data_IF_683436447086
#
_entry.id   IF_683436447086
#
_cell.length_a   1.000
_cell.length_b   1.000
_cell.length_c   1.000
_cell.angle_alpha   90.00
_cell.angle_beta   90.00
_cell.angle_gamma   90.00
#
_symmetry.space_group_name_H-M   'P 1'
#
loop_
_entity.id
_entity.type
_entity.pdbx_description
1 polymer ?
#
# COMPACT_ATOMS: atom_id res chain seq x y z
N UNK A 1 16.70 13.96 18.07
CA UNK A 1 16.02 14.63 18.56
C UNK A 1 16.52 16.27 18.13
N UNK A 2 17.48 16.65 18.15
CA UNK A 2 18.23 18.08 17.84
C UNK A 2 18.30 18.08 16.46
N UNK A 3 18.98 17.12 15.89
CA UNK A 3 18.68 17.15 14.40
C UNK A 3 17.02 16.88 13.79
N UNK A 4 16.02 16.41 14.23
CA UNK A 4 14.81 16.18 14.17
C UNK A 4 14.15 18.12 13.83
N UNK A 5 14.53 18.47 15.20
CA UNK A 5 13.57 19.92 15.70
C UNK A 5 14.55 20.80 14.85
N UNK A 6 15.58 20.39 14.26
CA UNK A 6 16.68 21.90 13.45
C UNK A 6 15.85 21.49 11.99
N UNK A 7 15.34 20.64 11.55
CA UNK A 7 14.61 20.40 9.87
C UNK A 7 12.88 20.67 9.80
N UNK A 8 12.08 20.28 10.84
CA UNK A 8 10.79 20.34 11.54
C UNK A 8 10.17 21.92 11.65
N UNK A 9 11.43 22.48 12.48
CA UNK A 9 10.49 24.03 12.67
C UNK A 9 10.87 24.90 11.72
N UNK A 10 11.54 25.01 10.57
CA UNK A 10 11.40 25.91 9.50
C UNK A 10 10.43 25.18 8.00
N UNK A 11 9.31 23.83 8.77
CA UNK A 11 8.56 23.64 8.12
C UNK A 11 7.41 24.02 8.61
N UNK A 12 7.49 24.43 9.51
CA UNK A 12 6.01 25.48 10.08
C UNK A 12 5.41 24.00 11.14
N UNK A 13 5.87 22.75 11.16
CA UNK A 13 5.74 21.85 12.21
C UNK A 13 5.73 22.00 13.68
N UNK A 14 4.40 21.72 14.10
CA UNK A 14 4.17 22.00 15.76
C UNK A 14 4.91 21.58 16.60
N UNK A 15 6.35 22.01 17.16
CA UNK A 15 6.77 21.72 18.33
C UNK A 15 6.13 21.57 19.76
N UNK A 16 5.77 20.53 20.43
CA UNK A 16 5.52 20.64 21.57
C UNK A 16 6.44 20.04 22.60
N UNK A 17 6.58 20.42 23.62
CA UNK A 17 7.28 19.84 24.83
C UNK A 17 6.99 19.29 25.97
N UNK A 18 6.95 18.21 26.42
CA UNK A 18 6.42 18.10 27.94
C UNK A 18 7.57 17.49 29.28
N UNK A 19 7.42 18.18 30.03
CA UNK A 19 8.20 17.78 31.26
C UNK A 19 7.44 17.22 32.64
N UNK A 20 8.05 16.52 33.98
CA UNK A 20 7.48 15.51 34.90
C UNK A 20 7.47 17.46 35.76
N UNK A 21 6.59 17.39 36.34
CA UNK A 21 6.58 18.92 37.51
C UNK A 21 5.20 18.55 37.85
N UNK A 22 5.27 19.09 39.26
CA UNK A 22 4.40 18.44 40.32
C UNK A 22 3.87 20.03 40.08
N UNK A 23 2.24 20.54 40.21
CA UNK A 23 1.74 21.89 40.08
C UNK A 23 1.83 22.10 41.92
N UNK A 24 2.44 21.35 42.73
CA UNK A 24 2.42 22.08 44.13
C UNK A 24 3.77 21.51 44.86
N UNK A 25 4.51 22.45 45.16
CA UNK A 25 5.76 22.41 45.56
C UNK A 25 5.97 21.06 46.27
N UNK A 26 5.08 20.14 47.28
CA UNK A 26 5.04 19.26 47.77
C UNK A 26 4.80 18.18 47.39
N UNK A 27 4.08 18.27 45.74
CA UNK A 27 4.06 17.12 44.92
C UNK A 27 2.63 16.27 45.46
N UNK A 28 1.15 16.71 46.07
CA UNK A 28 0.52 16.39 46.38
C UNK A 28 -0.39 15.59 45.17
N UNK A 29 -0.34 16.61 44.31
CA UNK A 29 -1.00 16.75 43.17
C UNK A 29 -0.49 15.68 42.24
N UNK A 30 0.51 14.84 42.22
CA UNK A 30 1.18 13.42 41.71
C UNK A 30 0.17 12.71 41.49
N UNK A 31 0.53 11.80 40.64
CA UNK A 31 -0.51 10.31 40.85
C UNK A 31 -0.11 9.33 41.52
N UNK A 32 -1.28 8.48 42.06
CA UNK A 32 -0.52 7.58 42.91
C UNK A 32 0.97 6.77 42.32
N UNK A 33 0.76 6.29 41.20
CA UNK A 33 1.94 5.90 40.56
C UNK A 33 3.64 6.87 40.56
N UNK A 34 3.14 8.06 40.71
CA UNK A 34 4.84 8.78 40.87
C UNK A 34 4.55 8.71 42.34
N UNK A 35 3.77 8.87 43.29
CA UNK A 35 4.32 8.75 44.91
C UNK A 35 4.55 7.42 45.42
N UNK A 36 4.37 6.31 44.49
CA UNK A 36 4.99 4.92 45.30
C UNK A 36 6.02 4.59 44.17
N UNK A 37 6.45 5.16 43.38
CA UNK A 37 7.52 4.94 42.15
C UNK A 37 8.69 5.88 42.53
N UNK A 38 8.46 7.35 43.54
CA UNK A 38 9.21 8.10 44.03
C UNK A 38 9.87 9.24 43.08
N UNK A 39 9.06 9.23 42.02
CA UNK A 39 9.12 10.19 40.81
C UNK A 39 8.69 11.52 41.74
N UNK A 40 9.56 12.05 41.63
CA UNK A 40 8.84 13.47 42.49
C UNK A 40 10.11 14.78 41.93
N UNK A 41 9.74 15.90 41.15
CA UNK A 41 9.60 17.25 40.70
C UNK A 41 9.05 18.11 41.06
N UNK A 42 9.53 19.23 42.13
CA UNK A 42 8.67 20.13 42.43
C UNK A 42 8.49 21.30 42.05
N UNK A 43 7.37 21.98 42.19
CA UNK A 43 6.78 23.12 41.50
C UNK A 43 8.06 24.21 41.36
N UNK A 44 8.95 24.87 40.23
CA UNK A 44 9.55 25.68 40.24
C UNK A 44 11.14 25.06 39.98
N UNK A 45 11.04 23.39 39.70
CA UNK A 45 12.62 22.89 40.31
C UNK A 45 12.69 22.82 38.42
N UNK A 46 14.46 23.39 38.58
CA UNK A 46 15.13 23.66 37.09
C UNK A 46 15.72 21.77 37.01
N UNK A 47 14.94 20.85 37.35
CA UNK A 47 15.25 19.13 37.02
C UNK A 47 13.94 19.80 36.29
N UNK A 48 12.73 19.92 36.08
CA UNK A 48 11.53 20.29 35.49
C UNK A 48 12.17 20.77 33.81
N UNK A 49 13.09 21.37 33.55
CA UNK A 49 13.60 21.95 32.51
C UNK A 49 13.98 21.28 31.40
N UNK A 50 13.60 21.23 30.07
CA UNK A 50 14.32 20.88 29.04
C UNK A 50 15.75 21.10 28.58
N UNK A 51 16.29 19.87 28.11
CA UNK A 51 17.99 20.32 28.27
C UNK A 51 18.24 21.30 27.01
N UNK A 52 19.10 21.66 27.05
CA UNK A 52 19.35 22.83 26.17
C UNK A 52 19.59 22.87 25.23
N UNK A 53 20.00 21.70 24.92
CA UNK A 53 20.32 20.80 23.55
C UNK A 53 19.30 21.03 22.52
N UNK A 54 17.82 21.50 23.06
CA UNK A 54 16.51 21.07 22.97
C UNK A 54 15.92 21.79 23.60
N UNK A 55 16.17 22.94 23.91
CA UNK A 55 15.42 23.89 24.44
C UNK A 55 14.26 24.44 23.58
N UNK A 56 13.45 24.45 24.47
CA UNK A 56 12.50 24.91 23.61
C UNK A 56 12.25 26.68 23.15
N UNK A 57 11.64 26.67 21.83
CA UNK A 57 11.69 28.27 21.15
C UNK A 57 10.73 29.19 22.32
N UNK A 58 10.55 30.32 22.08
CA UNK A 58 9.25 31.79 22.87
C UNK A 58 8.16 31.02 22.66
N UNK A 59 7.94 30.28 21.36
CA UNK A 59 6.22 30.47 21.21
C UNK A 59 6.08 28.44 21.35
N UNK A 60 7.03 27.89 21.57
CA UNK A 60 6.61 26.67 21.56
C UNK A 60 6.16 25.75 23.25
N UNK A 61 4.85 25.37 22.87
CA UNK A 61 4.27 24.83 23.55
C UNK A 61 4.84 24.14 25.07
N UNK A 62 4.81 24.28 26.03
CA UNK A 62 5.46 23.23 27.19
C UNK A 62 4.51 23.30 28.18
N UNK A 63 4.00 21.84 28.27
CA UNK A 63 2.77 21.09 29.03
C UNK A 63 3.88 20.31 30.36
N UNK A 64 3.59 20.66 31.64
CA UNK A 64 3.76 19.91 32.58
C UNK A 64 3.40 19.00 33.31
N UNK A 65 3.21 17.98 33.52
CA UNK A 65 2.70 16.78 33.81
C UNK A 65 3.30 15.92 35.19
N UNK A 66 2.01 15.50 35.69
CA UNK A 66 2.10 14.83 37.40
C UNK A 66 2.05 13.15 37.48
N UNK A 67 2.17 12.76 36.40
CA UNK A 67 1.91 11.18 35.37
C UNK A 67 2.98 11.14 34.52
N UNK A 68 3.38 9.58 34.14
CA UNK A 68 3.75 9.52 33.50
C UNK A 68 3.34 9.43 32.37
N UNK A 69 1.83 8.91 31.81
CA UNK A 69 0.71 9.51 30.27
C UNK A 69 0.34 10.80 30.03
N UNK A 70 0.40 11.75 29.29
CA UNK A 70 0.67 13.08 28.88
C UNK A 70 -0.88 13.10 28.94
N UNK A 71 -1.66 12.33 28.22
CA UNK A 71 -3.23 12.74 28.20
C UNK A 71 -3.69 12.37 28.97
N UNK A 72 -3.21 11.92 30.54
CA UNK A 72 -3.96 11.87 31.59
C UNK A 72 -3.84 12.56 32.39
N UNK A 73 -2.43 13.49 32.63
CA UNK A 73 -2.32 14.81 33.48
C UNK A 73 -2.09 16.24 32.85
N UNK A 74 -2.55 15.99 31.64
CA UNK A 74 -2.44 17.45 31.13
C UNK A 74 -3.67 17.72 30.19
N UNK A 75 -3.74 18.83 29.32
CA UNK A 75 -4.81 19.17 28.57
C UNK A 75 -4.25 19.19 27.14
N UNK A 76 -3.45 18.57 26.99
CA UNK A 76 -2.80 18.07 25.51
C UNK A 76 -3.62 18.11 24.29
N UNK A 77 -4.71 16.90 24.68
CA UNK A 77 -5.46 16.29 24.00
C UNK A 77 -6.69 17.54 23.14
N UNK A 78 -7.04 18.47 23.72
CA UNK A 78 -7.83 19.77 24.00
C UNK A 78 -7.13 20.78 22.73
N UNK A 79 -5.63 20.58 23.18
CA UNK A 79 -4.73 21.76 22.98
C UNK A 79 -4.64 21.40 21.16
N UNK A 80 -4.58 19.88 21.20
CA UNK A 80 -4.15 19.10 20.20
C UNK A 80 -5.12 19.48 18.75
N UNK A 81 -6.34 18.87 18.94
CA UNK A 81 -7.57 19.50 18.56
C UNK A 81 -7.89 20.61 18.00
N UNK A 82 -7.90 21.59 18.98
CA UNK A 82 -8.04 23.08 18.58
C UNK A 82 -6.95 23.29 17.38
N UNK A 83 -5.28 23.00 17.33
CA UNK A 83 -4.66 23.27 16.11
C UNK A 83 -4.88 22.60 15.20
N UNK A 84 -6.07 21.33 15.41
CA UNK A 84 -6.24 20.63 13.79
C UNK A 84 -5.32 19.26 13.38
N UNK A 85 -4.64 19.07 14.67
CA UNK A 85 -3.53 18.53 14.65
C UNK A 85 -4.09 16.73 14.10
N UNK A 86 -4.22 16.19 12.90
CA UNK A 86 -4.36 14.62 12.92
C UNK A 86 -3.22 13.63 13.05
N UNK A 87 -1.76 14.45 12.99
CA UNK A 87 -0.84 13.54 13.26
C UNK A 87 0.33 13.40 14.19
N UNK A 88 0.44 12.96 14.84
CA UNK A 88 1.52 12.77 15.98
C UNK A 88 3.32 12.14 16.20
N UNK A 89 3.70 13.32 16.06
CA UNK A 89 5.25 12.22 16.23
C UNK A 89 5.28 12.32 17.49
N UNK A 90 6.11 11.44 18.00
CA UNK A 90 6.02 11.13 19.15
C UNK A 90 8.04 10.91 19.43
N UNK A 91 8.45 11.36 20.45
CA UNK A 91 10.05 11.16 20.64
C UNK A 91 10.23 11.37 22.09
N UNK A 92 11.50 10.69 22.77
CA UNK A 92 11.39 11.17 23.86
C UNK A 92 12.23 10.26 25.05
N UNK A 93 12.34 10.39 26.27
CA UNK A 93 12.60 9.57 27.26
C UNK A 93 12.14 8.39 27.97
N UNK A 94 12.43 7.79 28.19
CA UNK A 94 11.80 6.57 28.78
C UNK A 94 10.52 5.82 27.45
N UNK A 95 11.12 5.05 26.92
CA UNK A 95 10.71 4.40 25.58
C UNK A 95 9.41 3.31 26.39
N UNK A 96 9.84 2.90 27.29
CA UNK A 96 8.92 1.74 27.69
C UNK A 96 8.04 2.17 28.54
N UNK A 97 7.68 3.48 29.11
CA UNK A 97 6.72 4.66 29.89
C UNK A 97 6.21 5.47 29.34
N UNK A 98 6.55 6.69 29.34
CA UNK A 98 5.89 8.00 28.92
C UNK A 98 5.24 8.00 27.63
N UNK A 99 6.43 7.64 26.94
CA UNK A 99 6.62 7.38 25.34
C UNK A 99 5.54 6.26 24.94
N UNK A 100 5.76 5.09 25.19
CA UNK A 100 4.70 3.90 25.39
C UNK A 100 2.81 4.31 25.66
N UNK A 101 2.99 5.30 26.81
CA UNK A 101 1.80 5.64 27.07
C UNK A 101 1.39 6.25 26.24
N UNK A 102 2.23 7.29 25.53
CA UNK A 102 1.42 9.05 25.01
C UNK A 102 1.39 8.34 23.57
N UNK A 103 1.56 6.78 23.01
CA UNK A 103 1.52 6.51 21.64
C UNK A 103 0.18 5.13 21.90
N UNK A 104 0.13 4.83 22.73
CA UNK A 104 -1.34 3.95 22.98
C UNK A 104 -2.32 5.17 23.08
N UNK A 105 -2.10 5.95 24.20
CA UNK A 105 -3.32 6.80 24.79
C UNK A 105 -3.57 8.31 22.98
N UNK A 106 -2.76 8.25 22.30
CA UNK A 106 -2.50 9.21 21.08
C UNK A 106 -3.39 7.99 20.13
N UNK A 107 -3.26 6.76 20.04
CA UNK A 107 -3.83 6.04 18.40
C UNK A 107 -5.33 5.91 19.29
N UNK A 108 -5.36 5.22 20.22
CA UNK A 108 -7.07 5.13 20.97
C UNK A 108 -7.58 6.46 20.80
N UNK A 109 -7.24 7.84 20.97
CA UNK A 109 -7.90 8.77 20.68
C UNK A 109 -7.88 9.64 19.30
N UNK A 110 -7.76 8.67 17.90
CA UNK A 110 -7.43 8.35 16.82
C UNK A 110 -6.63 9.02 16.06
N UNK A 111 -5.58 9.78 16.72
CA UNK A 111 -4.06 10.25 15.67
C UNK A 111 -3.67 9.75 15.55
N UNK A 112 -3.01 9.73 14.28
CA UNK A 112 -1.93 8.90 13.40
C UNK A 112 -0.62 9.25 14.28
N UNK A 113 -0.29 8.03 14.92
CA UNK A 113 1.40 8.26 15.73
C UNK A 113 2.24 7.33 14.18
N UNK A 114 3.48 8.59 14.93
CA UNK A 114 4.77 7.81 14.45
C UNK A 114 5.64 8.03 15.66
N UNK A 115 6.35 6.88 16.36
CA UNK A 115 7.33 7.28 17.12
C UNK A 115 8.65 7.25 16.58
N UNK A 116 9.55 8.41 16.71
CA UNK A 116 10.70 8.18 16.37
C UNK A 116 11.57 7.30 17.12
N UNK A 117 12.10 6.15 16.56
CA UNK A 117 13.05 4.79 17.86
C UNK A 117 14.10 5.46 18.02
N UNK A 118 15.25 6.03 16.93
CA UNK A 118 16.20 6.51 17.48
C UNK A 118 16.39 7.37 18.48
N UNK A 119 15.58 8.43 18.19
CA UNK A 119 15.18 9.08 19.12
C UNK A 119 14.74 9.30 20.54
N UNK A 120 14.42 7.74 20.39
CA UNK A 120 13.82 7.52 22.28
C UNK A 120 14.92 6.43 22.69
N UNK A 121 14.73 6.29 24.59
CA UNK A 121 15.29 5.70 24.65
C UNK A 121 14.40 5.23 26.28
N UNK A 122 15.34 4.50 26.51
CA UNK A 122 15.10 3.75 28.05
C UNK A 122 16.35 3.34 28.91
N UNK A 123 16.30 3.16 30.53
CA UNK A 123 17.74 2.38 30.67
C UNK A 123 18.35 1.08 30.29
N UNK A 124 17.92 0.34 29.26
CA UNK A 124 18.66 -0.53 28.98
C UNK A 124 17.81 -0.56 27.52
N UNK A 125 19.22 -1.22 26.03
CA UNK A 125 18.29 -1.52 25.18
C UNK A 125 17.19 -2.41 25.20
N UNK A 126 17.18 -3.56 25.94
CA UNK A 126 16.47 -4.63 25.79
C UNK A 126 15.22 -3.92 25.92
N UNK A 127 15.22 -3.24 27.16
CA UNK A 127 13.65 -2.44 27.32
C UNK A 127 13.15 -1.53 26.20
N UNK A 128 13.63 -1.08 25.77
CA UNK A 128 13.89 -0.18 24.45
C UNK A 128 13.14 -1.09 23.15
N UNK A 129 14.16 -1.78 23.17
CA UNK A 129 13.43 -2.62 21.77
C UNK A 129 11.65 -3.62 22.30
N UNK A 130 11.86 -4.02 23.42
CA UNK A 130 11.22 -4.44 24.28
C UNK A 130 9.64 -3.71 23.77
N UNK A 131 9.53 -2.53 24.54
CA UNK A 131 8.41 -1.24 24.37
C UNK A 131 7.93 -1.03 22.68
N UNK A 132 9.02 -1.02 22.09
CA UNK A 132 9.17 -0.34 20.60
C UNK A 132 8.25 -1.49 20.03
N UNK A 133 8.31 -2.99 20.34
CA UNK A 133 7.11 -4.54 19.73
C UNK A 133 6.05 -4.19 20.94
N UNK A 134 5.96 -3.80 22.12
CA UNK A 134 4.83 -4.14 22.74
C UNK A 134 4.14 -3.17 22.24
N UNK A 135 4.43 -1.63 22.10
CA UNK A 135 3.40 -1.14 21.37
C UNK A 135 3.29 -0.18 19.68
N UNK A 136 4.32 -1.30 19.50
CA UNK A 136 4.25 -1.23 17.39
C UNK A 136 3.25 -1.38 16.83
N UNK A 137 2.20 -1.79 17.49
CA UNK A 137 0.88 -2.01 16.69
C UNK A 137 -0.43 -1.26 16.87
N UNK A 138 0.81 0.49 17.38
CA UNK A 138 -0.41 1.60 18.01
C UNK A 138 0.45 2.81 17.18
N UNK A 139 1.20 2.88 16.25
CA UNK A 139 1.99 3.53 15.87
C UNK A 139 2.60 3.43 14.60
N UNK A 140 3.08 3.91 13.70
CA UNK A 140 4.26 3.56 12.88
C UNK A 140 5.75 3.54 13.78
N UNK A 141 6.58 3.05 13.53
CA UNK A 141 7.90 3.48 14.13
C UNK A 141 9.08 3.53 13.06
N UNK A 142 9.65 4.69 13.15
CA UNK A 142 10.75 5.06 12.16
C UNK A 142 12.23 5.08 12.68
N UNK A 143 13.20 5.37 12.20
CA UNK A 143 14.46 6.16 12.46
C UNK A 143 14.38 7.97 12.00
N UNK A 144 15.32 8.41 12.83
CA UNK A 144 15.56 9.69 12.41
C UNK A 144 15.11 9.85 11.13
N UNK A 145 16.60 8.93 10.55
CA UNK A 145 16.66 9.26 8.88
C UNK A 145 15.52 8.93 8.02
N UNK A 146 14.95 8.21 8.52
CA UNK A 146 13.51 7.67 7.47
C UNK A 146 12.79 8.66 7.21
N UNK A 147 12.33 8.99 8.85
CA UNK A 147 11.67 10.36 9.04
C UNK A 147 11.66 11.83 8.30
N UNK A 148 12.89 11.74 8.39
CA UNK A 148 13.31 13.02 7.53
C UNK A 148 13.20 12.73 5.90
N UNK A 149 13.54 11.31 5.80
CA UNK A 149 13.73 11.32 3.69
C UNK A 149 11.93 11.31 3.75
N UNK A 150 10.83 11.19 4.48
CA UNK A 150 9.57 11.06 3.68
C UNK A 150 9.16 12.67 4.03
N UNK A 151 9.97 13.67 5.30
CA UNK A 151 9.25 15.17 5.41
C UNK A 151 9.61 15.70 3.92
N UNK A 152 11.03 15.17 3.48
CA UNK A 152 11.57 15.96 2.46
C UNK A 152 11.00 15.31 0.97
N UNK A 153 10.94 14.11 0.94
CA UNK A 153 10.51 13.24 0.00
C UNK A 153 8.89 14.11 -0.62
N UNK A 154 8.05 14.30 0.47
CA UNK A 154 7.00 14.77 0.49
C UNK A 154 7.17 16.67 0.28
N UNK A 155 8.35 17.25 0.23
CA UNK A 155 8.59 18.60 0.16
C UNK A 155 8.89 18.63 -1.64
N UNK A 156 9.75 17.29 -1.92
CA UNK A 156 9.63 17.61 -3.66
C UNK A 156 8.17 17.77 -4.73
N UNK A 157 7.31 17.44 -4.00
CA UNK A 157 5.81 17.29 -5.12
C UNK A 157 5.08 18.77 -4.79
N UNK A 158 5.64 19.78 -4.25
CA UNK A 158 5.47 21.04 -3.33
C UNK A 158 6.59 22.15 -4.30
N UNK A 159 7.63 22.07 -4.61
CA UNK A 159 8.53 22.94 -5.13
C UNK A 159 9.03 22.58 -6.08
N UNK A 160 8.37 23.08 -7.20
CA UNK A 160 8.83 23.75 -8.70
C UNK A 160 8.48 25.54 -8.62
N UNK A 161 9.53 25.67 -7.54
CA UNK A 161 9.96 26.77 -8.04
C UNK A 161 11.56 27.44 -7.40
N UNK A 162 12.42 27.71 -7.57
CA UNK A 162 13.87 28.48 -7.21
C UNK A 162 14.70 27.50 -6.03
N UNK A 163 15.52 27.24 -6.93
CA UNK A 163 17.12 27.14 -6.46
C UNK A 163 17.51 27.73 -4.79
N UNK A 164 17.74 26.37 -4.65
CA UNK A 164 18.70 26.38 -3.22
C UNK A 164 20.10 25.15 -3.38
N UNK A 165 21.15 25.83 -3.48
CA UNK A 165 22.50 25.09 -3.61
C UNK A 165 22.88 25.47 -2.09
N UNK A 166 22.63 23.78 -1.54
CA UNK A 166 23.51 23.28 -0.05
C UNK A 166 24.57 22.87 -0.52
N UNK A 167 25.80 23.03 -0.39
CA UNK A 167 27.28 22.66 -0.45
C UNK A 167 27.63 21.96 1.00
N UNK A 168 27.48 20.57 0.86
CA UNK A 168 28.16 20.04 2.16
C UNK A 168 29.18 19.28 2.12
N UNK A 169 30.13 20.35 2.84
CA UNK A 169 31.68 19.84 3.21
C UNK A 169 31.76 18.64 3.50
N UNK A 170 33.13 17.94 2.79
CA UNK A 170 33.57 16.41 3.20
C UNK A 170 34.68 16.85 3.97
N UNK A 171 33.83 16.26 5.20
CA UNK A 171 35.02 16.19 6.22
C UNK A 171 34.52 15.20 7.16
N UNK A 172 34.26 14.32 7.32
CA UNK A 172 34.08 13.22 8.72
C UNK A 172 34.43 11.23 7.60
N UNK A 173 35.61 10.89 7.73
CA UNK A 173 35.41 9.98 7.28
C UNK A 173 35.67 9.21 8.86
N UNK A 174 34.84 7.74 8.09
CA UNK A 174 35.25 6.65 9.48
C UNK A 174 34.55 6.55 10.71
N UNK A 175 33.03 5.91 10.69
CA UNK A 175 32.67 5.42 11.72
C UNK A 175 32.19 4.54 11.17
N UNK A 176 33.20 2.65 10.81
CA UNK A 176 32.64 1.95 10.86
C UNK A 176 31.37 1.15 12.25
N UNK A 177 29.86 1.94 12.05
CA UNK A 177 29.13 1.25 12.73
C UNK A 177 28.49 -0.20 12.02
N UNK A 178 28.99 -1.43 12.16
CA UNK A 178 28.55 -2.75 11.92
C UNK A 178 26.76 -2.94 12.05
N UNK A 179 26.00 -1.67 11.11
CA UNK A 179 24.21 -2.22 11.16
C UNK A 179 24.38 -3.58 10.74
N UNK A 180 23.89 -4.50 12.24
CA UNK A 180 23.29 -5.36 11.82
C UNK A 180 22.31 -5.53 10.95
N UNK A 181 22.32 -5.98 9.04
CA UNK A 181 21.56 -5.56 8.15
C UNK A 181 20.04 -6.95 8.60
N UNK A 182 19.07 -6.35 8.88
CA UNK A 182 18.15 -6.69 9.04
C UNK A 182 17.27 -7.03 6.84
N UNK A 183 17.01 -8.06 6.99
CA UNK A 183 16.22 -8.18 5.55
C UNK A 183 15.45 -7.76 5.22
N UNK A 184 15.45 -6.48 4.56
CA UNK A 184 14.13 -6.36 3.65
C UNK A 184 13.37 -6.82 2.93
N UNK A 185 12.33 -7.26 2.40
CA UNK A 185 11.25 -7.58 1.44
C UNK A 185 12.25 -7.16 0.30
N UNK A 186 12.33 -7.92 -0.65
CA UNK A 186 12.88 -7.58 -2.08
C UNK A 186 11.61 -7.29 -3.06
N UNK A 187 11.49 -6.45 -3.77
CA UNK A 187 10.72 -5.83 -4.72
C UNK A 187 10.19 -7.11 -5.63
N UNK A 188 9.48 -7.75 -6.10
CA UNK A 188 9.33 -8.75 -6.78
C UNK A 188 8.47 -8.44 -8.12
N UNK A 189 8.71 -8.68 -9.49
CA UNK A 189 7.78 -8.21 -10.49
C UNK A 189 7.72 -9.83 -11.29
N UNK A 190 6.40 -9.96 -11.28
CA UNK A 190 6.09 -11.23 -11.92
C UNK A 190 5.48 -11.05 -13.67
N UNK A 191 6.36 -12.68 -14.09
CA UNK A 191 5.97 -12.47 -15.42
C UNK A 191 4.58 -13.10 -15.71
N UNK A 192 3.69 -12.79 -16.13
CA UNK A 192 2.61 -13.46 -16.26
C UNK A 192 1.80 -13.79 -17.83
N UNK A 193 1.24 -15.34 -17.84
CA UNK A 193 0.74 -15.76 -18.72
C UNK A 193 -1.03 -15.65 -17.99
N UNK A 194 -1.83 -15.73 -18.82
CA UNK A 194 -3.40 -16.33 -18.30
C UNK A 194 -3.50 -17.32 -19.55
N UNK A 195 -4.01 -18.46 -18.41
CA UNK A 195 -3.88 -19.66 -19.39
C UNK A 195 -5.19 -20.60 -19.88
N UNK A 196 -6.03 -21.45 -20.72
CA UNK A 196 -6.90 -21.54 -21.12
C UNK A 196 -7.93 -22.04 -20.46
N UNK A 197 -7.72 -21.93 -18.94
CA UNK A 197 -8.93 -22.03 -17.59
C UNK A 197 -9.04 -20.45 -16.97
N UNK A 198 -8.36 -19.53 -17.84
CA UNK A 198 -8.78 -18.27 -17.41
C UNK A 198 -8.03 -17.79 -16.12
N UNK A 199 -7.10 -18.77 -15.69
CA UNK A 199 -6.24 -18.89 -14.48
C UNK A 199 -4.90 -17.88 -14.59
N UNK A 200 -4.67 -16.70 -14.28
CA UNK A 200 -3.37 -15.71 -13.98
C UNK A 200 -2.16 -16.41 -13.39
N UNK A 201 -1.24 -17.21 -14.28
CA UNK A 201 -0.28 -17.74 -13.70
C UNK A 201 1.37 -17.63 -14.11
N UNK A 202 2.20 -17.81 -13.22
CA UNK A 202 3.81 -17.01 -13.66
C UNK A 202 4.85 -17.27 -12.82
N UNK A 203 5.66 -16.43 -13.04
CA UNK A 203 7.12 -16.80 -12.05
C UNK A 203 7.94 -15.13 -11.77
N UNK A 204 8.32 -15.13 -10.70
CA UNK A 204 8.41 -13.65 -10.05
C UNK A 204 9.66 -13.82 -10.12
N UNK A 205 10.59 -12.41 -10.41
CA UNK A 205 12.22 -12.51 -9.76
C UNK A 205 12.33 -10.74 -9.05
N UNK A 206 13.50 -10.48 -8.70
CA UNK A 206 13.70 -9.86 -8.29
C UNK A 206 13.53 -8.25 -9.19
N UNK A 207 12.93 -7.01 -9.14
CA UNK A 207 12.32 -6.30 -9.69
C UNK A 207 13.47 -5.65 -10.66
N UNK A 208 14.78 -5.67 -9.60
CA UNK A 208 16.25 -4.63 -9.96
C UNK A 208 16.46 -5.55 -10.69
N UNK A 209 16.66 -6.89 -11.23
CA UNK A 209 16.66 -7.09 -12.28
C UNK A 209 15.76 -7.74 -13.38
N UNK A 210 14.84 -6.58 -13.97
CA UNK A 210 14.19 -6.86 -14.99
C UNK A 210 14.92 -6.56 -16.55
N UNK A 211 15.63 -5.97 -16.26
CA UNK A 211 16.84 -5.69 -17.88
C UNK A 211 17.03 -7.31 -18.29
N UNK A 212 17.40 -8.27 -17.61
CA UNK A 212 17.55 -9.50 -17.73
C UNK A 212 16.63 -10.57 -18.26
N UNK A 213 15.41 -9.88 -18.13
CA UNK A 213 14.02 -10.54 -18.52
C UNK A 213 13.44 -10.27 -19.59
N UNK A 214 14.20 -9.13 -19.96
CA UNK A 214 13.10 -8.49 -21.02
C UNK A 214 13.27 -9.36 -22.57
N UNK A 215 14.53 -9.48 -22.97
CA UNK A 215 14.45 -10.12 -24.03
C UNK A 215 14.53 -12.09 -23.82
N UNK A 216 15.04 -12.33 -22.39
CA UNK A 216 14.92 -13.80 -22.78
C UNK A 216 14.09 -14.31 -21.88
N UNK A 217 12.49 -13.05 -21.38
CA UNK A 217 11.91 -14.16 -20.74
C UNK A 217 11.92 -15.06 -19.31
N UNK A 218 11.40 -15.58 -18.60
CA UNK A 218 11.54 -16.69 -17.82
C UNK A 218 11.04 -18.26 -18.30
N UNK A 219 11.58 -19.17 -18.12
CA UNK A 219 11.45 -20.66 -18.49
C UNK A 219 9.67 -20.87 -17.98
N UNK A 220 9.02 -21.45 -18.62
CA UNK A 220 7.61 -22.23 -18.26
C UNK A 220 7.59 -23.63 -19.27
N UNK A 221 6.19 -24.30 -18.57
CA UNK A 221 6.07 -25.85 -19.17
C UNK A 221 5.16 -26.10 -19.81
N UNK A 222 5.31 -26.48 -21.04
CA UNK A 222 4.56 -27.10 -21.69
C UNK A 222 2.87 -27.84 -20.79
N UNK A 223 3.61 -28.94 -20.22
CA UNK A 223 1.78 -29.20 -19.24
C UNK A 223 0.96 -28.11 -18.65
N UNK A 224 1.56 -27.07 -17.71
CA UNK A 224 0.88 -25.90 -17.70
C UNK A 224 -0.47 -25.80 -18.61
N UNK A 225 -0.03 -25.59 -20.01
CA UNK A 225 -1.48 -25.76 -21.05
C UNK A 225 -3.12 -26.41 -20.75
N UNK A 226 -2.36 -27.66 -20.12
CA UNK A 226 -3.58 -28.97 -20.14
C UNK A 226 -4.04 -28.82 -18.46
N UNK A 227 -3.41 -28.21 -17.86
CA UNK A 227 -4.51 -28.16 -16.10
C UNK A 227 -5.98 -27.45 -16.34
N UNK A 228 -6.61 -28.42 -15.33
CA UNK A 228 -7.81 -27.85 -15.21
C UNK A 228 -8.11 -26.72 -13.98
N UNK A 229 -9.50 -26.68 -13.99
CA UNK A 229 -9.82 -25.10 -12.52
C UNK A 229 -8.95 -25.88 -11.52
N UNK A 230 -9.34 -27.36 -11.42
CA UNK A 230 -9.06 -27.88 -10.06
C UNK A 230 -7.46 -28.34 -9.90
N UNK A 231 -6.67 -27.22 -10.36
CA UNK A 231 -5.16 -27.73 -10.89
C UNK A 231 -4.84 -29.62 -10.97
N UNK A 232 -5.20 -30.00 -11.64
CA UNK A 232 -5.15 -31.29 -12.56
C UNK A 232 -4.77 -31.19 -13.55
N UNK A 233 -3.51 -32.09 -14.05
CA UNK A 233 -3.16 -32.05 -15.34
C UNK A 233 -4.24 -33.11 -15.98
N UNK A 234 -4.67 -32.99 -17.12
CA UNK A 234 -5.74 -33.38 -17.90
C UNK A 234 -4.82 -34.53 -18.47
N UNK A 235 -5.30 -36.21 -18.29
CA UNK A 235 -4.47 -37.07 -18.73
C UNK A 235 -4.03 -37.39 -20.39
N UNK A 236 -5.08 -36.89 -20.99
CA UNK A 236 -5.42 -36.39 -22.57
C UNK A 236 -4.59 -35.14 -22.66
N UNK A 237 -3.27 -35.03 -22.24
CA UNK A 237 -2.32 -33.89 -22.54
C UNK A 237 -1.30 -33.89 -23.76
N UNK A 238 -1.55 -33.27 -24.91
CA UNK A 238 -1.46 -33.41 -25.96
C UNK A 238 0.64 -33.09 -26.14
N UNK A 239 0.52 -32.13 -24.89
CA UNK A 239 2.25 -31.61 -24.94
C UNK A 239 2.88 -32.36 -24.27
N UNK A 240 2.23 -33.56 -23.31
CA UNK A 240 3.36 -34.36 -22.47
C UNK A 240 4.21 -33.04 -21.36
N UNK A 241 4.99 -33.69 -20.69
CA UNK A 241 5.70 -33.34 -19.76
C UNK A 241 7.14 -32.77 -19.44
N UNK A 242 7.31 -32.66 -21.07
CA UNK A 242 8.87 -32.74 -21.48
C UNK A 242 9.12 -31.35 -22.25
N UNK A 243 10.14 -30.64 -22.27
CA UNK A 243 10.28 -29.62 -23.21
C UNK A 243 10.23 -28.37 -22.19
N UNK A 244 10.53 -27.43 -22.67
CA UNK A 244 10.90 -25.88 -21.98
C UNK A 244 10.18 -25.05 -22.75
N UNK A 245 9.43 -24.07 -22.27
CA UNK A 245 8.93 -22.94 -23.00
C UNK A 245 9.12 -21.60 -22.38
N UNK A 246 8.66 -20.34 -22.95
CA UNK A 246 9.40 -18.75 -22.18
C UNK A 246 7.89 -18.37 -22.10
N UNK A 247 7.91 -17.75 -20.96
CA UNK A 247 7.04 -16.30 -20.98
C UNK A 247 7.67 -15.39 -21.29
N UNK A 248 7.69 -15.04 -22.67
CA UNK A 248 8.07 -13.56 -22.77
C UNK A 248 7.70 -12.29 -22.58
N UNK A 249 7.99 -11.29 -22.21
CA UNK A 249 7.25 -9.86 -21.35
C UNK A 249 6.85 -8.79 -22.66
N UNK A 250 5.83 -8.76 -22.17
CA UNK A 250 5.51 -7.28 -22.99
C UNK A 250 6.00 -6.24 -22.39
N UNK A 251 6.67 -5.27 -23.22
CA UNK A 251 6.89 -4.04 -22.02
C UNK A 251 5.49 -2.59 -21.68
N UNK A 252 5.05 -2.82 -22.98
CA UNK A 252 3.60 -2.12 -22.96
C UNK A 252 2.23 -2.63 -21.88
N UNK A 253 2.91 -3.69 -21.38
CA UNK A 253 1.73 -4.77 -20.75
C UNK A 253 1.99 -4.20 -19.13
N UNK A 254 2.96 -3.99 -18.83
CA UNK A 254 3.40 -3.87 -17.27
C UNK A 254 2.43 -2.88 -16.57
N UNK A 255 2.13 -3.52 -15.48
CA UNK A 255 1.09 -2.79 -14.41
C UNK A 255 2.00 -2.82 -12.69
N UNK A 256 2.12 -1.78 -12.03
CA UNK A 256 2.62 -1.38 -11.14
C UNK A 256 1.75 -0.75 -10.18
N UNK A 257 1.25 -1.37 -9.04
CA UNK A 257 0.78 -0.60 -7.44
C UNK A 257 1.82 -0.17 -7.17
N UNK A 258 1.84 0.78 -6.48
CA UNK A 258 3.23 0.92 -5.32
C UNK A 258 2.29 1.44 -4.25
N UNK A 259 0.91 1.64 -3.82
CA UNK A 259 0.37 1.68 -2.60
C UNK A 259 -1.03 1.38 -2.86
N UNK A 260 -1.71 0.93 -1.20
CA UNK A 260 -2.64 0.37 -1.35
C UNK A 260 -3.33 0.70 0.48
N UNK A 261 -4.52 -0.24 0.69
CA UNK A 261 -4.95 -0.10 1.91
C UNK A 261 -4.11 -0.57 2.77
N UNK A 262 -3.74 -1.77 2.80
CA UNK A 262 -1.98 -1.64 3.22
C UNK A 262 -1.17 -0.95 3.40
N UNK A 263 -0.56 -0.34 3.53
CA UNK A 263 0.68 0.23 3.96
C UNK A 263 1.80 -1.02 3.67
N UNK A 264 1.85 -1.99 4.33
CA UNK A 264 3.02 -3.38 5.07
C UNK A 264 2.37 -3.89 3.63
N UNK A 265 1.79 -4.13 2.67
CA UNK A 265 1.23 -5.08 1.71
C UNK A 265 2.90 -5.02 0.24
N UNK A 266 3.38 -5.86 -0.18
CA UNK A 266 4.45 -6.39 -0.90
C UNK A 266 3.38 -5.08 -2.33
N UNK A 267 4.48 -4.84 -3.43
CA UNK A 267 3.97 -3.78 -4.52
C UNK A 267 3.73 -4.56 -5.38
N UNK A 268 2.37 -4.66 -5.89
CA UNK A 268 1.53 -5.23 -6.97
C UNK A 268 2.25 -4.88 -8.28
N UNK A 269 3.31 -5.35 -8.73
CA UNK A 269 4.47 -5.62 -10.20
C UNK A 269 3.92 -6.66 -11.10
N UNK A 270 3.27 -7.05 -12.02
CA UNK A 270 2.91 -7.56 -13.16
C UNK A 270 3.47 -7.61 -14.85
N UNK A 271 3.86 -8.19 -15.31
CA UNK A 271 3.79 -7.80 -16.85
C UNK A 271 3.15 -9.11 -17.57
N UNK A 272 2.75 -9.08 -18.37
CA UNK A 272 2.02 -9.69 -19.22
C UNK A 272 2.90 -10.10 -20.43
N UNK A 273 2.95 -11.48 -20.29
CA UNK A 273 3.67 -12.30 -20.95
C UNK A 273 3.12 -13.35 -22.24
N UNK A 274 3.72 -13.50 -23.18
CA UNK A 274 3.38 -14.71 -24.35
C UNK A 274 4.02 -16.06 -24.39
N UNK A 275 3.64 -16.84 -24.70
CA UNK A 275 4.25 -18.21 -24.26
C UNK A 275 4.65 -18.57 -25.66
N UNK A 276 6.43 -18.96 -25.60
CA UNK A 276 7.19 -19.12 -26.84
C UNK A 276 7.59 -20.21 -26.74
N UNK A 277 8.12 -21.04 -27.82
CA UNK A 277 9.62 -21.81 -27.71
C UNK A 277 10.56 -21.41 -27.58
N UNK A 278 11.93 -22.35 -27.16
CA UNK A 278 13.07 -22.04 -27.37
C UNK A 278 13.66 -21.30 -28.34
N UNK A 279 13.47 -21.33 -29.15
CA UNK A 279 13.64 -21.03 -30.94
C UNK A 279 13.07 -19.56 -30.91
N UNK A 280 12.02 -18.93 -30.32
CA UNK A 280 11.61 -18.14 -30.27
C UNK A 280 10.05 -17.96 -30.97
N UNK A 281 9.71 -19.34 -31.21
CA UNK A 281 8.22 -19.12 -32.18
C UNK A 281 7.32 -19.19 -31.42
N UNK A 282 6.20 -18.79 -31.84
CA UNK A 282 4.56 -18.65 -31.09
C UNK A 282 4.36 -20.05 -30.23
N UNK A 283 3.90 -20.26 -28.98
CA UNK A 283 3.57 -21.46 -28.78
C UNK A 283 1.73 -21.31 -29.49
N UNK A 284 1.97 -22.74 -30.19
CA UNK A 284 0.34 -22.75 -30.77
C UNK A 284 -0.71 -22.32 -30.00
N UNK A 285 -0.82 -22.81 -28.52
CA UNK A 285 -1.99 -22.69 -27.80
C UNK A 285 -1.39 -21.46 -26.65
N UNK A 286 -1.29 -20.93 -26.79
CA UNK A 286 -0.91 -19.16 -25.96
C UNK A 286 -2.01 -18.56 -26.49
N UNK A 287 -2.92 -18.22 -25.05
CA UNK A 287 -4.14 -17.39 -25.66
C UNK A 287 -4.18 -15.96 -25.96
N UNK A 288 -3.19 -15.48 -25.51
CA UNK A 288 -2.82 -14.33 -25.67
C UNK A 288 -2.37 -13.79 -27.38
N UNK A 289 -1.54 -14.94 -27.66
CA UNK A 289 -1.01 -14.77 -28.96
C UNK A 289 -1.95 -15.29 -29.73
N UNK A 290 -2.72 -15.78 -29.74
CA UNK A 290 -4.13 -16.14 -30.67
C UNK A 290 -4.81 -14.91 -31.01
N UNK A 291 -5.11 -13.85 -29.72
CA UNK A 291 -5.92 -12.91 -29.63
C UNK A 291 -5.04 -12.21 -30.60
N UNK A 292 -4.07 -11.84 -30.25
CA UNK A 292 -2.95 -11.06 -31.31
C UNK A 292 -2.92 -11.24 -32.60
N UNK A 293 -2.94 -12.13 -33.51
CA UNK A 293 -2.38 -12.82 -34.43
C UNK A 293 -3.96 -12.19 -34.96
N UNK A 294 -5.32 -12.75 -34.53
CA UNK A 294 -6.51 -12.12 -34.81
C UNK A 294 -6.84 -10.86 -34.95
N UNK A 295 -5.89 -9.68 -33.91
CA UNK A 295 -5.77 -8.19 -34.02
C UNK A 295 -5.50 -7.68 -35.30
N UNK A 296 -3.94 -8.64 -35.66
CA UNK A 296 -3.15 -8.32 -36.63
C UNK A 296 -3.81 -8.69 -38.12
N UNK A 297 -4.76 -10.05 -38.09
CA UNK A 297 -5.55 -10.45 -39.27
C UNK A 297 -6.70 -8.85 -39.36
N UNK A 298 -7.06 -8.45 -38.47
CA UNK A 298 -8.12 -7.57 -38.77
C UNK A 298 -7.70 -6.11 -39.31
N UNK A 299 -6.47 -5.63 -38.62
CA UNK A 299 -5.68 -4.84 -39.15
C UNK A 299 -4.79 -4.59 -40.52
N UNK A 300 -4.17 -5.84 -40.76
CA UNK A 300 -3.46 -6.04 -42.08
C UNK A 300 -4.43 -6.36 -43.28
N UNK A 301 -5.37 -7.46 -42.94
CA UNK A 301 -6.24 -8.05 -44.21
C UNK A 301 -7.44 -7.20 -44.21
N UNK A 302 -7.78 -6.25 -43.28
CA UNK A 302 -9.55 -5.99 -43.42
C UNK A 302 -9.47 -4.30 -43.16
N UNK A 303 -8.23 -3.52 -42.67
CA UNK A 303 -8.53 -2.01 -42.42
C UNK A 303 -9.14 -1.90 -41.11
N UNK A 304 -9.39 -2.69 -40.20
CA UNK A 304 -9.97 -2.50 -38.84
C UNK A 304 -9.49 -2.53 -37.58
N UNK A 305 -9.84 -1.79 -37.03
CA UNK A 305 -9.08 -1.85 -35.33
C UNK A 305 -10.43 -2.40 -34.83
N UNK A 306 -10.26 -3.00 -33.88
CA UNK A 306 -10.93 -3.75 -33.15
C UNK A 306 -10.87 -3.07 -31.16
N UNK A 307 -12.03 -2.53 -30.60
CA UNK A 307 -11.75 -1.44 -29.93
C UNK A 307 -13.13 -2.12 -28.47
N UNK A 308 -12.61 -2.53 -27.54
CA UNK A 308 -13.51 -3.56 -26.51
C UNK A 308 -13.18 -3.08 -25.00
N UNK A 309 -14.51 -3.11 -24.33
CA UNK A 309 -14.49 -2.79 -22.87
C UNK A 309 -15.00 -4.36 -22.04
N UNK A 310 -14.77 -4.72 -21.09
CA UNK A 310 -15.24 -5.76 -20.59
C UNK A 310 -15.85 -5.29 -19.04
N UNK A 311 -17.02 -5.25 -18.94
CA UNK A 311 -17.41 -4.89 -17.65
C UNK A 311 -17.47 -6.06 -16.52
N UNK A 312 -17.20 -6.23 -15.18
CA UNK A 312 -16.58 -7.21 -14.20
C UNK A 312 -17.92 -7.36 -13.00
N UNK A 313 -18.78 -8.15 -13.39
CA UNK A 313 -19.67 -8.17 -11.44
C UNK A 313 -18.54 -9.25 -10.90
N UNK A 314 -18.85 -9.04 -9.71
CA UNK A 314 -18.12 -9.59 -8.49
C UNK A 314 -18.88 -9.39 -7.55
N UNK A 315 -18.63 -10.57 -6.52
CA UNK A 315 -19.46 -10.90 -5.08
C UNK A 315 -18.45 -10.61 -4.47
N UNK A 316 -17.98 -9.45 -3.49
CA UNK A 316 -17.21 -9.05 -2.35
C UNK A 316 -17.35 -9.67 -1.02
N UNK A 317 -17.17 -10.63 -0.26
CA UNK A 317 -16.99 -11.06 1.09
C UNK A 317 -16.21 -10.88 2.09
N UNK A 318 -16.40 -11.31 3.07
CA UNK A 318 -15.33 -10.72 4.27
C UNK A 318 -15.93 -9.33 5.22
N UNK A 319 -17.13 -8.64 4.43
CA UNK A 319 -18.03 -7.92 5.60
C UNK A 319 -18.93 -7.92 6.49
N UNK A 320 -18.87 -7.94 7.68
CA UNK A 320 -20.42 -7.87 7.96
C UNK A 320 -21.65 -8.02 7.31
N UNK A 321 -21.84 -9.36 6.66
CA UNK A 321 -23.42 -8.50 5.33
C UNK A 321 -24.66 -8.38 6.18
N UNK A 322 -25.38 -6.68 6.09
CA UNK A 322 -26.12 -6.54 6.53
C UNK A 322 -27.20 -6.97 5.43
N UNK A 323 -28.04 -7.94 6.03
CA UNK A 323 -29.44 -8.63 5.39
C UNK A 323 -30.16 -8.18 3.73
N UNK A 324 -29.96 -6.67 4.59
CA UNK A 324 -31.00 -5.88 3.58
C UNK A 324 -30.63 -4.56 3.13
N UNK A 325 -29.21 -4.62 2.29
CA UNK A 325 -29.00 -3.48 1.69
C UNK A 325 -29.73 -3.71 0.03
N UNK A 326 -30.63 -2.72 -0.43
CA UNK A 326 -31.51 -2.67 -1.34
C UNK A 326 -30.48 -2.68 -2.63
N UNK A 327 -30.91 -3.24 -3.72
CA UNK A 327 -30.38 -3.43 -4.82
C UNK A 327 -29.84 -2.22 -5.68
N UNK A 328 -28.30 -1.65 -6.15
CA UNK A 328 -28.45 -0.29 -6.61
C UNK A 328 -28.86 0.71 -5.63
N UNK A 329 -28.70 0.33 -4.48
CA UNK A 329 -28.76 1.63 -3.83
C UNK A 329 -27.48 2.42 -2.99
N UNK A 330 -27.72 3.61 -2.74
CA UNK A 330 -26.34 4.43 -2.27
C UNK A 330 -25.94 3.67 -1.07
N UNK A 331 -26.94 3.48 -0.45
CA UNK A 331 -26.92 2.30 1.15
C UNK A 331 -25.81 1.41 0.67
N UNK A 332 -25.69 0.21 -0.20
CA UNK A 332 -24.96 -0.67 -0.65
C UNK A 332 -23.74 -0.09 -0.93
N UNK A 333 -23.51 1.02 -1.91
CA UNK A 333 -22.02 1.48 -2.25
C UNK A 333 -21.78 2.29 -0.93
N UNK A 334 -22.41 2.45 -0.08
CA UNK A 334 -21.22 3.50 1.05
C UNK A 334 -21.64 2.60 2.14
N UNK A 335 -21.61 1.15 2.45
CA UNK A 335 -21.85 0.07 2.75
C UNK A 335 -20.23 -0.41 2.56
N UNK A 336 -19.25 -0.17 1.34
CA UNK A 336 -18.24 -0.39 0.63
C UNK A 336 -17.02 0.44 0.27
N UNK A 337 -17.73 1.71 0.79
CA UNK A 337 -17.26 3.50 0.14
C UNK A 337 -15.81 3.10 0.45
N UNK A 338 -15.03 2.69 1.29
CA UNK A 338 -13.58 2.26 1.44
C UNK A 338 -12.89 1.55 0.60
N UNK A 339 -13.57 0.47 0.35
CA UNK A 339 -12.62 -0.69 -0.60
C UNK A 339 -13.08 0.04 -2.27
N UNK A 340 -14.19 0.75 -2.45
CA UNK A 340 -14.61 1.03 -4.19
C UNK A 340 -13.29 2.28 -3.99
N UNK A 341 -13.31 3.25 -3.18
CA UNK A 341 -12.78 4.31 -3.03
C UNK A 341 -11.34 3.51 -3.31
N UNK A 342 -10.67 2.78 -2.63
CA UNK A 342 -9.27 2.14 -2.97
C UNK A 342 -9.15 1.11 -4.39
N UNK A 343 -10.25 0.33 -4.56
CA UNK A 343 -10.33 -0.28 -6.16
C UNK A 343 -10.09 0.93 -6.93
N UNK A 344 -10.80 1.46 -6.91
CA UNK A 344 -10.52 3.22 -8.17
C UNK A 344 -9.46 3.51 -8.20
N UNK A 345 -8.97 3.78 -7.26
CA UNK A 345 -7.44 4.43 -6.99
C UNK A 345 -6.37 3.37 -7.78
N UNK A 346 -6.52 1.93 -7.40
CA UNK A 346 -5.27 1.40 -7.79
C UNK A 346 -5.48 1.41 -9.10
N UNK A 347 -6.72 0.62 -9.83
CA UNK A 347 -7.04 1.09 -11.19
C UNK A 347 -6.48 1.69 -11.64
N UNK A 348 -6.72 3.37 -11.42
CA UNK A 348 -6.04 4.33 -11.74
C UNK A 348 -4.57 4.51 -12.10
N UNK A 349 -3.98 3.91 -10.84
CA UNK A 349 -2.59 3.97 -10.86
C UNK A 349 -2.08 3.17 -11.78
N UNK A 350 -2.82 1.71 -12.14
CA UNK A 350 -2.46 1.21 -13.03
C UNK A 350 -2.51 1.10 -14.18
N UNK A 351 -3.58 2.21 -14.69
CA UNK A 351 -3.28 2.49 -16.06
C UNK A 351 -4.68 2.03 -16.76
N UNK A 352 -5.54 1.41 -15.83
CA UNK A 352 -6.97 0.31 -16.32
C UNK A 352 -8.28 1.28 -16.57
N UNK A 353 -7.80 2.87 -16.52
CA UNK A 353 -8.88 3.58 -16.54
C UNK A 353 -10.47 3.15 -16.47
N UNK A 354 -11.03 2.83 -14.92
CA UNK A 354 -11.96 2.69 -14.16
C UNK A 354 -13.24 4.36 -14.27
N UNK A 355 -14.05 3.68 -14.98
CA UNK A 355 -15.20 4.58 -15.24
C UNK A 355 -16.30 4.39 -13.80
N UNK A 356 -16.99 3.49 -14.40
CA UNK A 356 -17.83 3.60 -12.79
C UNK A 356 -17.88 2.30 -12.11
N UNK A 357 -18.45 2.08 -10.46
CA UNK A 357 -18.48 1.14 -9.82
C UNK A 357 -19.63 1.49 -8.69
N UNK A 358 -20.22 0.66 -9.19
CA UNK A 358 -21.80 0.10 -8.47
C UNK A 358 -22.09 -0.71 -8.13
N UNK A 359 -22.86 -1.01 -7.16
CA UNK A 359 -23.51 -1.81 -6.39
C UNK A 359 -24.87 -2.70 -7.11
N UNK A 360 -24.57 -4.13 -8.00
CA UNK A 360 -25.47 -4.58 -8.49
C UNK A 360 -27.29 -5.27 -8.23
N UNK A 361 -27.75 -5.51 -8.63
CA UNK A 361 -29.06 -6.60 -8.44
C UNK A 361 -28.48 -7.49 -6.93
N UNK A 362 -27.51 -8.26 -7.11
CA UNK A 362 -27.08 -9.47 -5.98
C UNK A 362 -26.90 -9.15 -4.70
N UNK A 363 -26.86 -9.53 -3.92
CA UNK A 363 -26.41 -9.15 -2.15
C UNK A 363 -24.84 -9.29 -2.22
N UNK A 364 -24.46 -7.82 -1.78
CA UNK A 364 -22.74 -7.74 -1.82
C UNK A 364 -22.38 -7.86 -3.31
N UNK A 365 -23.06 -7.80 -4.41
CA UNK A 365 -22.36 -7.82 -5.49
C UNK A 365 -22.40 -6.54 -5.94
N UNK A 366 -21.29 -6.07 -7.08
CA UNK A 366 -21.00 -4.99 -7.71
C UNK A 366 -20.21 -5.17 -9.17
N UNK A 367 -20.15 -4.09 -9.34
CA UNK A 367 -18.87 -3.86 -11.14
C UNK A 367 -18.37 -2.82 -11.34
N UNK A 368 -17.59 -2.94 -12.07
CA UNK A 368 -16.56 -2.55 -12.02
C UNK A 368 -16.47 -2.14 -13.32
N UNK A 369 -16.55 -0.78 -14.14
CA UNK A 369 -16.62 -0.91 -15.63
C UNK A 369 -15.40 0.03 -16.48
N UNK A 370 -14.48 -0.04 -17.27
CA UNK A 370 -12.99 0.78 -17.82
C UNK A 370 -13.64 1.91 -19.34
N UNK A 371 -12.65 2.21 -19.24
CA UNK A 371 -12.93 2.86 -20.67
C UNK A 371 -12.19 1.56 -21.49
N UNK A 372 -13.34 1.64 -22.88
CA UNK A 372 -12.39 0.73 -23.60
C UNK A 372 -10.95 1.45 -23.99
N UNK A 373 -10.66 0.08 -24.62
CA UNK A 373 -9.30 0.10 -25.60
C UNK A 373 -8.86 -0.84 -26.65
N UNK A 374 -7.88 -0.95 -27.09
CA UNK A 374 -7.76 -1.22 -28.54
C UNK A 374 -7.18 -2.89 -28.43
N UNK A 375 -7.73 -3.46 -29.06
CA UNK A 375 -6.77 -5.14 -29.27
C UNK A 375 -6.51 -5.94 -28.18
N UNK A 376 -5.45 -6.36 -27.84
CA UNK A 376 -4.77 -7.78 -26.92
C UNK A 376 -4.65 -6.57 -25.57
N UNK A 377 -4.74 -5.18 -25.89
CA UNK A 377 -4.54 -4.06 -24.47
C UNK A 377 -5.78 -4.58 -23.91
N UNK A 378 -7.23 -4.61 -24.27
CA UNK A 378 -8.55 -4.83 -23.65
C UNK A 378 -8.58 -5.95 -22.61
N UNK A 379 -7.85 -7.13 -23.24
CA UNK A 379 -8.33 -8.29 -22.80
C UNK A 379 -6.61 -8.51 -21.50
N UNK A 380 -5.93 -8.08 -21.89
CA UNK A 380 -4.55 -7.65 -20.93
C UNK A 380 -5.54 -6.66 -19.63
N UNK A 381 -6.24 -5.68 -20.18
CA UNK A 381 -7.35 -4.98 -19.27
C UNK A 381 -8.06 -5.64 -18.19
N UNK A 382 -9.27 -6.29 -18.70
CA UNK A 382 -9.69 -7.27 -17.85
C UNK A 382 -8.84 -8.27 -17.33
N UNK A 383 -7.95 -8.90 -17.32
CA UNK A 383 -6.96 -9.42 -16.25
C UNK A 383 -6.25 -8.70 -15.58
N UNK A 384 -5.82 -7.23 -15.60
CA UNK A 384 -5.93 -6.30 -14.33
C UNK A 384 -6.88 -6.26 -13.63
N UNK A 385 -7.77 -5.77 -14.27
CA UNK A 385 -9.55 -5.62 -13.20
C UNK A 385 -9.31 -6.50 -12.22
N UNK A 386 -9.45 -7.74 -12.79
CA UNK A 386 -9.64 -9.07 -11.77
C UNK A 386 -8.63 -9.39 -10.76
N UNK A 387 -7.16 -9.20 -10.86
CA UNK A 387 -6.38 -9.31 -10.30
C UNK A 387 -5.91 -8.18 -9.26
N UNK A 388 -5.72 -7.10 -9.63
CA UNK A 388 -6.02 -5.77 -9.05
C UNK A 388 -7.32 -5.83 -7.86
N UNK A 389 -8.78 -6.23 -8.29
CA UNK A 389 -9.45 -6.34 -7.29
C UNK A 389 -9.82 -7.23 -6.42
N UNK A 390 -8.89 -8.66 -6.69
CA UNK A 390 -8.54 -9.53 -6.21
C UNK A 390 -7.32 -8.78 -4.61
N UNK A 391 -6.42 -8.14 -5.71
CA UNK A 391 -5.55 -7.31 -4.38
C UNK A 391 -5.73 -6.46 -3.65
N UNK A 392 -6.45 -5.81 -3.67
CA UNK A 392 -6.70 -4.89 -2.84
C UNK A 392 -8.14 -5.46 -2.13
N UNK A 393 -9.14 -6.64 -2.14
CA UNK A 393 -9.85 -7.08 -1.89
C UNK A 393 -9.38 -7.60 -0.41
N UNK A 394 -7.98 -8.57 -0.71
CA UNK A 394 -6.70 -9.13 0.15
C UNK A 394 -6.13 -8.62 1.35
N UNK A 395 -6.24 -7.23 0.63
CA UNK A 395 -5.61 -6.27 1.43
C UNK A 395 -6.12 -5.44 2.42
N UNK A 396 -7.93 -5.69 2.31
CA UNK A 396 -8.65 -5.65 3.42
C UNK A 396 -9.04 -6.12 4.20
N UNK A 397 -8.56 -7.65 4.27
CA UNK A 397 -9.03 -8.63 4.42
C UNK A 397 -10.53 -9.43 3.73
N UNK A 398 -10.74 -8.62 3.04
CA UNK A 398 -12.21 -9.72 1.93
C UNK A 398 -11.73 -10.37 0.78
N UNK A 399 -12.82 -10.67 -0.01
CA UNK A 399 -12.23 -11.91 -0.56
C UNK A 399 -13.50 -11.57 -1.71
N UNK A 400 -12.99 -11.05 -3.34
CA UNK A 400 -13.59 -11.14 -4.39
C UNK A 400 -13.73 -11.80 -5.18
N UNK A 401 -14.95 -12.66 -5.56
CA UNK A 401 -15.48 -13.98 -6.38
C UNK A 401 -15.59 -13.38 -7.77
N UNK A 402 -15.33 -13.43 -8.94
CA UNK A 402 -15.87 -13.81 -9.77
C UNK A 402 -16.48 -15.13 -10.69
N UNK A 403 -16.65 -16.09 -9.88
CA UNK A 403 -17.45 -16.90 -10.18
C UNK A 403 -19.23 -16.33 -10.46
N UNK A 404 -19.11 -17.13 -11.93
CA UNK A 404 -20.39 -17.20 -12.24
C UNK A 404 -21.51 -17.08 -11.61
N UNK A 405 -21.52 -18.46 -10.93
CA UNK A 405 -22.42 -18.69 -9.57
C UNK A 405 -21.61 -18.57 -7.81
N UNK A 406 -21.59 -17.66 -7.35
CA UNK A 406 -20.57 -17.54 -5.64
C UNK A 406 -21.35 -18.29 -4.99
N UNK A 407 -22.90 -19.12 -4.95
CA UNK A 407 -23.09 -19.77 -3.91
C UNK A 407 -24.63 -19.91 -4.36
N UNK A 408 -25.17 -21.02 -3.77
CA UNK A 408 -26.39 -21.81 -4.75
C UNK A 408 -27.90 -20.60 -4.66
N UNK A 409 -28.79 -20.11 -5.45
CA UNK A 409 -29.47 -19.30 -5.42
C UNK A 409 -28.90 -17.84 -5.09
N UNK A 410 -27.95 -17.44 -5.27
CA UNK A 410 -27.18 -16.53 -5.73
C UNK A 410 -27.46 -15.11 -7.12
N UNK A 411 -27.74 -14.17 -7.17
CA UNK A 411 -27.25 -13.67 -8.59
C UNK A 411 -26.16 -14.01 -9.38
N UNK A 412 -25.78 -14.33 -10.29
CA UNK A 412 -25.13 -14.33 -11.35
C UNK A 412 -23.92 -13.47 -11.61
N UNK A 413 -22.86 -13.59 -11.40
CA UNK A 413 -21.86 -12.38 -11.77
C UNK A 413 -21.25 -12.88 -13.48
N UNK A 414 -21.76 -11.87 -14.37
CA UNK A 414 -21.14 -11.51 -15.59
C UNK A 414 -20.07 -10.88 -15.99
N UNK A 415 -19.74 -11.24 -17.01
CA UNK A 415 -18.88 -10.71 -17.75
C UNK A 415 -19.49 -9.97 -19.00
N UNK A 416 -19.98 -8.80 -19.08
CA UNK A 416 -20.08 -8.12 -20.53
C UNK A 416 -19.04 -7.29 -21.52
N UNK A 417 -18.91 -8.10 -22.49
CA UNK A 417 -18.16 -7.65 -23.96
C UNK A 417 -18.67 -6.64 -24.43
N UNK A 418 -18.02 -5.49 -24.71
CA UNK A 418 -18.67 -4.00 -25.62
C UNK A 418 -17.50 -4.01 -26.02
N UNK A 419 -18.01 -4.47 -27.75
CA UNK A 419 -16.73 -4.42 -28.88
C UNK A 419 -17.66 -3.33 -30.06
N UNK A 420 -16.19 -2.61 -30.56
CA UNK A 420 -16.49 -1.70 -31.57
C UNK A 420 -15.61 -1.38 -32.41
N UNK A 421 -16.31 -1.67 -34.00
CA UNK A 421 -14.87 -1.82 -35.37
C UNK A 421 -14.68 -0.24 -35.47
N UNK A 422 -13.62 0.07 -35.74
CA UNK A 422 -13.34 1.28 -36.61
C UNK A 422 -12.41 1.19 -37.72
N UNK A 423 -12.37 1.89 -38.69
CA UNK A 423 -11.35 2.00 -39.24
C UNK A 423 -9.99 2.39 -39.02
N UNK A 424 -8.79 1.99 -39.77
CA UNK A 424 -7.39 2.80 -39.33
C UNK A 424 -7.45 4.14 -39.04
N UNK A 425 -8.47 4.91 -39.06
CA UNK A 425 -8.26 6.38 -39.15
C UNK A 425 -9.38 6.64 -38.15
N UNK A 426 -10.19 5.65 -37.37
CA UNK A 426 -10.74 5.70 -36.52
C UNK A 426 -12.47 5.94 -35.88
N UNK A 427 -12.70 5.74 -37.82
CA UNK A 427 -13.96 6.08 -37.50
C UNK A 427 -14.93 4.73 -37.32
N UNK A 428 -16.36 4.80 -36.47
CA UNK A 428 -16.77 3.75 -36.32
C UNK A 428 -17.64 3.09 -37.89
N UNK A 429 -17.17 1.45 -37.68
CA UNK A 429 -18.00 0.86 -39.12
C UNK A 429 -18.59 -0.09 -38.37
N UNK A 430 -20.22 -0.02 -38.65
CA UNK A 430 -21.57 -0.47 -38.40
C UNK A 430 -21.71 -1.81 -39.03
#
# INVERSE_FOLDING_TARGET
>A
MIHIIKIVRPLGMEIMYTTIESLTRNGRDRSLDHKLSNIFIPKGSSEADVISAVAPAEDDIWLKKTSSGVFNSTNIDYVLRNLGVEFLVVMGFLTDQCVDMAVRDAADKGYQVICISDACTTHTQERHENALRAFGGYCRIMTTNEFIQEIQGSNNFKNSDSSIKVSINDQQKNLSVSVRSYLQPTVLTMLVTTDLTGITRGRAFPTEAIDDYWNSGCGWVPASSALTPQDVIADSNPWGSHGDLRLLPDRKSRVRISNGPDPTAPIFDIIHCDIIETDGKAWPVCPRELLRQEIERYQQMLGLRVIAAFEHEFTLNGRQCMSDLPAFSLRAHRHVADFAGWLVAALRSAGVEPEMFLPEYGRSQYEITCRPTEGVAAADRAVNVREITRDIARQMNMHASFSPQPYIGAISNGVHLHLSIQDLDGHPRH
#
